data_IF_305971940326
#
_entry.id   IF_305971940326
#
_cell.length_a   1.000
_cell.length_b   1.000
_cell.length_c   1.000
_cell.angle_alpha   90.00
_cell.angle_beta   90.00
_cell.angle_gamma   90.00
#
_symmetry.space_group_name_H-M   'P 1'
#
loop_
_entity.id
_entity.type
_entity.pdbx_description
1 polymer ?
#
# COMPACT_ATOMS: atom_id res chain seq x y z
N UNK A 1 -9.22 -1.62 16.40
CA UNK A 1 -8.29 -2.69 16.80
C UNK A 1 -8.47 -4.54 16.47
N UNK A 2 -8.31 -4.88 15.25
CA UNK A 2 -8.35 -6.08 14.60
C UNK A 2 -6.99 -6.80 15.19
N UNK A 3 -7.15 -7.88 16.03
CA UNK A 3 -6.21 -8.31 17.15
C UNK A 3 -5.18 -9.08 16.16
N UNK A 4 -4.31 -8.53 16.59
CA UNK A 4 -2.80 -9.19 16.03
C UNK A 4 -2.05 -10.53 17.05
N UNK A 5 -2.90 -10.90 17.26
CA UNK A 5 -2.96 -12.41 17.86
C UNK A 5 -2.47 -13.65 16.80
N UNK A 6 -1.38 -14.31 16.71
CA UNK A 6 -0.68 -15.12 15.87
C UNK A 6 -1.95 -16.27 15.94
N UNK A 7 -2.10 -17.04 14.91
CA UNK A 7 -3.94 -18.39 14.57
C UNK A 7 -2.57 -18.85 15.14
N UNK A 8 -3.61 -20.24 16.11
CA UNK A 8 -3.41 -21.21 16.41
C UNK A 8 -3.97 -21.91 16.34
N UNK A 9 -3.56 -23.11 15.19
CA UNK A 9 -3.92 -23.93 14.56
C UNK A 9 -5.44 -24.56 14.22
N UNK A 10 -5.72 -24.79 12.95
CA UNK A 10 -6.95 -25.02 12.29
C UNK A 10 -7.88 -23.97 11.46
N UNK A 11 -7.37 -23.15 11.11
CA UNK A 11 -8.38 -22.07 10.18
C UNK A 11 -8.47 -22.48 8.54
N UNK A 12 -8.81 -22.74 8.08
CA UNK A 12 -9.17 -22.90 6.49
C UNK A 12 -8.68 -21.37 6.45
N UNK A 13 -8.03 -20.75 5.19
CA UNK A 13 -8.18 -19.39 4.27
C UNK A 13 -9.17 -19.62 3.94
N UNK A 14 -10.19 -18.57 4.57
CA UNK A 14 -11.44 -18.13 4.52
C UNK A 14 -10.98 -16.79 3.17
N UNK A 15 -11.58 -16.97 2.13
CA UNK A 15 -11.10 -16.14 0.91
C UNK A 15 -12.52 -15.41 0.79
N UNK A 16 -13.28 -14.15 0.73
CA UNK A 16 -14.02 -13.24 0.69
C UNK A 16 -14.16 -12.47 -0.66
N UNK A 17 -15.12 -13.26 -1.97
CA UNK A 17 -15.17 -12.29 -3.48
C UNK A 17 -15.78 -11.72 -3.31
N UNK A 18 -16.08 -10.84 -2.47
CA UNK A 18 -16.87 -9.76 -2.60
C UNK A 18 -15.88 -8.43 -3.37
N UNK A 19 -16.26 -7.64 -4.70
CA UNK A 19 -15.65 -6.35 -4.83
C UNK A 19 -16.30 -5.66 -4.17
N UNK A 20 -14.88 -3.80 -4.08
CA UNK A 20 -15.33 -3.11 -3.81
C UNK A 20 -16.17 -2.29 -3.76
N UNK A 21 -16.82 -1.59 -3.55
CA UNK A 21 -18.06 -0.82 -4.00
C UNK A 21 -17.95 0.06 -4.76
N UNK A 22 -19.03 0.64 -5.58
CA UNK A 22 -18.83 1.28 -6.89
C UNK A 22 -18.33 3.18 -6.42
N UNK A 23 -19.04 3.35 -5.02
CA UNK A 23 -18.37 4.37 -5.37
C UNK A 23 -16.91 4.96 -4.28
N UNK A 24 -16.60 4.40 -4.84
CA UNK A 24 -14.85 3.90 -4.56
C UNK A 24 -14.00 3.62 -5.45
N UNK A 25 -13.47 5.02 -6.19
CA UNK A 25 -12.61 4.23 -7.20
C UNK A 25 -11.51 3.47 -6.91
N UNK A 26 -11.47 2.19 -8.11
CA UNK A 26 -10.37 1.67 -8.24
C UNK A 26 -8.76 2.03 -8.51
N UNK A 27 -8.15 1.39 -7.85
CA UNK A 27 -6.47 1.89 -8.08
C UNK A 27 -5.78 0.66 -8.20
N UNK A 28 -4.40 1.21 -8.82
CA UNK A 28 -3.70 0.16 -9.14
C UNK A 28 -2.76 -0.05 -7.98
N UNK A 29 -2.48 -1.51 -7.45
CA UNK A 29 -1.80 -2.09 -6.29
C UNK A 29 -0.14 -2.10 -6.46
N UNK A 30 0.75 -2.21 -5.70
CA UNK A 30 2.24 -1.60 -6.00
C UNK A 30 2.60 -3.02 -6.40
N UNK A 31 1.91 -3.95 -6.58
CA UNK A 31 2.72 -5.50 -7.27
C UNK A 31 3.98 -5.54 -6.43
N UNK A 32 4.50 -5.20 -5.61
CA UNK A 32 6.30 -5.54 -5.18
C UNK A 32 5.87 -6.86 -4.07
N UNK A 33 6.81 -7.75 -4.38
CA UNK A 33 7.43 -8.65 -2.78
C UNK A 33 8.58 -8.08 -1.65
N UNK A 34 8.47 -8.68 -0.38
CA UNK A 34 8.44 -8.19 0.30
C UNK A 34 10.49 -7.41 0.31
N UNK A 35 11.27 -7.73 -0.79
CA UNK A 35 12.48 -7.74 -1.23
C UNK A 35 12.65 -6.73 -1.99
N UNK A 36 11.89 -6.75 -3.00
CA UNK A 36 12.09 -5.15 -3.61
C UNK A 36 11.57 -3.99 -3.10
N UNK A 37 10.05 -4.12 -2.14
CA UNK A 37 10.03 -3.13 -1.75
C UNK A 37 11.11 -2.74 -0.18
N UNK A 38 11.49 -3.74 0.51
CA UNK A 38 12.20 -3.32 1.09
C UNK A 38 13.38 -2.03 0.56
N UNK A 39 13.88 -2.70 -0.23
CA UNK A 39 14.99 -2.25 -1.20
C UNK A 39 14.96 -0.62 -1.39
N UNK A 40 13.34 -0.74 -2.16
CA UNK A 40 13.06 1.01 -2.54
C UNK A 40 13.10 1.36 -1.57
N UNK A 41 12.23 0.98 0.06
CA UNK A 41 11.86 1.58 1.12
C UNK A 41 12.22 3.04 1.40
N UNK A 42 13.60 3.61 0.91
CA UNK A 42 14.05 5.06 1.22
C UNK A 42 13.67 5.73 0.31
N UNK A 43 13.99 5.43 -0.79
CA UNK A 43 13.00 6.10 -2.75
C UNK A 43 12.22 6.61 -2.08
N UNK A 44 11.05 5.13 -1.75
CA UNK A 44 9.77 5.57 -1.92
C UNK A 44 9.21 6.65 -0.48
N UNK A 45 10.27 6.69 0.83
CA UNK A 45 9.70 7.87 2.20
C UNK A 45 10.57 9.60 1.45
N UNK A 46 11.44 9.44 0.62
CA UNK A 46 11.89 10.47 0.32
C UNK A 46 10.70 10.91 -0.54
N UNK A 47 10.38 10.35 -1.70
CA UNK A 47 9.34 10.94 -2.25
C UNK A 47 7.61 11.33 -2.44
N UNK A 48 7.91 10.01 -0.88
CA UNK A 48 6.01 10.03 -1.09
C UNK A 48 5.97 10.35 0.47
N UNK A 49 6.84 11.36 1.15
CA UNK A 49 7.07 12.19 2.35
C UNK A 49 5.48 12.39 3.21
N UNK A 50 5.31 13.32 2.32
CA UNK A 50 4.34 14.20 2.55
C UNK A 50 3.08 13.48 2.39
N UNK A 51 2.27 12.28 1.23
CA UNK A 51 1.44 11.63 1.51
C UNK A 51 1.49 11.06 2.58
N UNK A 52 2.33 9.97 2.52
CA UNK A 52 2.81 9.16 3.91
C UNK A 52 1.73 10.17 5.29
N UNK A 53 2.67 11.49 5.37
CA UNK A 53 2.60 12.09 6.44
C UNK A 53 1.01 12.30 6.20
N UNK A 54 0.44 12.87 5.58
CA UNK A 54 -0.66 13.25 5.45
C UNK A 54 -2.04 12.00 5.65
N UNK A 55 -1.79 11.21 5.62
CA UNK A 55 -2.54 9.36 5.39
C UNK A 55 -2.20 9.68 7.01
N UNK A 56 -1.50 9.06 7.47
CA UNK A 56 -0.93 9.31 9.03
C UNK A 56 -1.52 10.80 9.94
N UNK A 57 -1.63 11.26 9.88
CA UNK A 57 -2.47 12.42 10.18
C UNK A 57 -3.93 12.34 10.43
N UNK A 58 -4.46 12.37 8.94
CA UNK A 58 -6.16 11.90 8.66
C UNK A 58 -6.20 10.37 9.43
N UNK A 59 -5.52 9.53 9.27
CA UNK A 59 -6.05 8.34 10.45
C UNK A 59 -6.14 8.28 11.72
N UNK A 60 -5.32 9.47 12.49
CA UNK A 60 -5.14 10.16 14.03
C UNK A 60 -6.28 10.55 14.01
N UNK A 61 -6.74 11.62 13.31
CA UNK A 61 -7.90 12.94 13.70
C UNK A 61 -9.14 11.66 13.44
N UNK A 62 -8.96 10.18 12.64
CA UNK A 62 -10.59 9.91 12.64
C UNK A 62 -10.81 9.17 13.59
N UNK A 63 -10.05 9.10 14.58
CA UNK A 63 -10.34 8.23 16.06
C UNK A 63 -11.23 7.21 16.03
N UNK A 64 -10.28 6.37 15.19
CA UNK A 64 -10.85 4.77 14.58
C UNK A 64 -11.95 4.58 13.32
N UNK A 65 -12.09 5.75 12.78
CA UNK A 65 -12.84 5.38 11.26
C UNK A 65 -11.51 5.71 10.46
N UNK A 66 -10.31 5.52 10.64
CA UNK A 66 -9.46 6.23 9.68
C UNK A 66 -9.63 5.22 8.18
N UNK A 67 -9.97 3.96 8.87
CA UNK A 67 -9.87 3.22 7.23
C UNK A 67 -11.15 3.25 5.99
N UNK A 68 -12.11 4.54 6.62
CA UNK A 68 -13.08 4.43 5.89
C UNK A 68 -12.63 5.54 5.44
N UNK A 69 -12.53 6.62 5.95
CA UNK A 69 -12.58 8.25 6.23
C UNK A 69 -11.41 9.07 5.47
N UNK A 70 -10.34 7.67 5.08
CA UNK A 70 -8.69 8.25 5.28
C UNK A 70 -8.17 7.63 3.87
N UNK A 71 -9.59 6.34 2.82
CA UNK A 71 -9.18 5.80 1.57
C UNK A 71 -8.77 6.69 0.66
N UNK A 72 -9.36 8.34 0.81
CA UNK A 72 -8.46 8.99 -0.59
C UNK A 72 -7.21 9.13 -0.27
N UNK A 73 -6.77 9.42 0.64
CA UNK A 73 -5.56 10.14 1.23
C UNK A 73 -4.78 8.80 1.14
N UNK A 74 -5.17 7.46 1.11
CA UNK A 74 -4.16 5.91 1.04
C UNK A 74 -4.15 5.89 -0.50
N UNK A 75 -5.50 6.33 -1.36
CA UNK A 75 -4.69 5.81 -2.54
C UNK A 75 -3.59 6.89 -3.55
N UNK A 76 -3.58 8.16 -2.84
CA UNK A 76 -2.56 9.03 -2.94
C UNK A 76 -1.29 8.29 -2.96
N UNK A 77 -1.12 7.77 -1.52
CA UNK A 77 0.16 6.63 -1.14
C UNK A 77 0.63 5.35 -2.08
N UNK A 78 -0.24 5.08 -2.43
CA UNK A 78 -0.45 4.04 -3.25
C UNK A 78 0.14 3.84 -4.75
N UNK A 79 -0.41 5.04 -5.30
CA UNK A 79 0.01 5.88 -6.36
C UNK A 79 1.20 6.64 -6.65
N UNK A 80 1.80 7.17 -4.98
CA UNK A 80 3.42 7.97 -5.33
C UNK A 80 3.86 6.16 -5.46
N UNK A 81 3.67 5.42 -4.27
CA UNK A 81 4.75 3.91 -4.17
C UNK A 81 4.84 3.64 -5.50
N UNK A 82 3.95 3.32 -6.34
CA UNK A 82 3.35 2.48 -7.66
C UNK A 82 4.67 2.87 -8.50
N UNK A 83 4.47 4.54 -8.62
CA UNK A 83 5.18 5.46 -9.31
C UNK A 83 6.85 5.12 -9.11
N UNK A 84 7.34 5.13 -7.98
CA UNK A 84 8.53 4.56 -8.08
C UNK A 84 9.20 3.22 -8.05
N UNK A 85 8.51 2.51 -8.08
CA UNK A 85 8.45 1.18 -8.08
C UNK A 85 8.75 0.92 -9.89
N UNK A 86 7.66 1.17 -10.22
CA UNK A 86 7.73 1.10 -11.97
C UNK A 86 8.73 1.89 -12.67
N UNK A 87 9.57 3.32 -11.86
CA UNK A 87 10.39 3.76 -12.45
C UNK A 87 11.93 2.71 -11.95
N UNK A 88 11.95 2.19 -10.80
CA UNK A 88 13.40 1.52 -10.26
C UNK A 88 13.08 0.01 -11.19
N UNK A 89 11.82 -0.43 -11.28
CA UNK A 89 11.60 -1.80 -11.98
C UNK A 89 11.92 -1.37 -13.90
N UNK A 90 11.92 -0.48 -14.59
CA UNK A 90 12.28 0.22 -16.05
C UNK A 90 13.92 0.29 -15.93
N UNK A 91 14.78 0.81 -15.23
CA UNK A 91 15.92 0.53 -14.74
C UNK A 91 16.37 -0.37 -14.44
N UNK A 92 15.93 -1.81 -13.96
CA UNK A 92 16.42 -2.68 -14.09
C UNK A 92 16.19 -3.96 -14.89
N UNK A 93 15.24 -3.80 -15.74
CA UNK A 93 15.09 -4.14 -16.92
C UNK A 93 15.83 -3.85 -18.54
N UNK A 94 16.07 -2.46 -18.30
CA UNK A 94 17.19 -2.06 -19.16
C UNK A 94 18.84 -2.45 -18.63
N UNK A 95 18.58 -2.99 -17.66
CA UNK A 95 20.45 -3.08 -16.68
C UNK A 95 20.66 -4.34 -17.14
N UNK A 96 19.66 -5.52 -16.86
CA UNK A 96 19.46 -6.36 -17.34
C UNK A 96 19.81 -7.16 -18.63
N UNK A 97 19.15 -6.26 -20.04
CA UNK A 97 19.60 -6.68 -21.28
C UNK A 97 21.15 -6.42 -21.87
N UNK A 98 21.93 -6.12 -20.76
CA UNK A 98 23.40 -6.49 -21.09
C UNK A 98 24.02 -7.41 -20.55
#
# INVERSE_FOLDING_TARGET
MSGTRQPRFNQHVLIDTTAMPDHIPKVEEVGASSAPLMSASYFIGDRCKAFNDDYMKCKEEANGKGELECLKEGRKVTRCAASVYAFLSWIKAEGNSR
#
